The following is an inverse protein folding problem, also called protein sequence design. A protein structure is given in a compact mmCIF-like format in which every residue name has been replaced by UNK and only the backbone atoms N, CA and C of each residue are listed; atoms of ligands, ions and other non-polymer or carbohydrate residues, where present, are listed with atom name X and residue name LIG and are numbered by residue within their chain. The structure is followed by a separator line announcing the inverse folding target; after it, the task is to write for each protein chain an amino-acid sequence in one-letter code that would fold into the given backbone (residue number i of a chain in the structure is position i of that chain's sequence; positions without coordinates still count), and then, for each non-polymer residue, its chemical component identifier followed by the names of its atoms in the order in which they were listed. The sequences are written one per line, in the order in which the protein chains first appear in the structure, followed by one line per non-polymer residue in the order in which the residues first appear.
data_IF_144673612893
#
_entry.id   IF_144673612893
#
_cell.length_a   1.000
_cell.length_b   1.000
_cell.length_c   1.000
_cell.angle_alpha   90.00
_cell.angle_beta   90.00
_cell.angle_gamma   90.00
#
_symmetry.space_group_name_H-M   'P 1'
#
loop_
_entity.id
_entity.type
_entity.pdbx_description
1 polymer ?
#
# COMPACT_ATOMS: atom_id res chain seq x y z
N UNK A 1 7.19 -3.99 -22.83
CA UNK A 1 9.06 -3.84 -22.55
C UNK A 1 9.23 -3.75 -21.25
N UNK A 2 9.03 -2.25 -20.76
CA UNK A 2 9.32 -1.60 -19.71
C UNK A 2 8.73 -3.14 -18.54
N UNK A 3 7.75 -3.46 -18.43
CA UNK A 3 6.67 -4.30 -17.42
C UNK A 3 8.03 -5.46 -17.64
N UNK A 4 8.41 -5.84 -18.49
CA UNK A 4 9.13 -7.22 -18.69
C UNK A 4 10.07 -7.14 -18.39
N UNK A 5 10.96 -6.26 -18.29
CA UNK A 5 12.48 -5.62 -17.87
C UNK A 5 12.38 -5.23 -16.29
N UNK A 6 11.32 -4.68 -15.59
CA UNK A 6 10.80 -4.74 -14.74
C UNK A 6 10.76 -5.60 -13.22
N UNK A 7 10.11 -7.04 -14.34
CA UNK A 7 9.41 -7.90 -13.54
C UNK A 7 10.65 -8.79 -13.96
N UNK A 8 11.93 -8.81 -14.63
CA UNK A 8 13.23 -9.70 -14.85
C UNK A 8 13.84 -9.03 -13.76
N UNK A 9 13.79 -7.92 -13.38
CA UNK A 9 14.99 -7.36 -12.57
C UNK A 9 13.72 -7.73 -10.99
N UNK A 10 12.57 -7.18 -10.83
CA UNK A 10 12.30 -8.07 -9.30
C UNK A 10 12.61 -9.67 -9.23
N UNK A 11 12.76 -10.47 -10.11
CA UNK A 11 13.01 -11.89 -9.84
C UNK A 11 14.62 -12.03 -10.08
N UNK A 12 15.37 -11.28 -10.63
CA UNK A 12 16.81 -11.31 -10.51
C UNK A 12 16.88 -10.71 -8.64
N UNK A 13 16.41 -10.01 -8.34
CA UNK A 13 16.64 -9.26 -7.20
C UNK A 13 16.08 -10.75 -5.89
N UNK A 14 14.74 -11.37 -6.47
CA UNK A 14 14.66 -12.32 -5.48
C UNK A 14 15.53 -13.81 -5.44
N UNK A 15 16.07 -14.00 -6.96
CA UNK A 15 16.91 -14.62 -6.79
C UNK A 15 17.96 -14.66 -6.18
N UNK A 16 18.80 -13.40 -6.41
CA UNK A 16 19.92 -13.30 -5.51
C UNK A 16 19.96 -13.24 -4.30
N UNK A 17 19.11 -12.57 -3.69
CA UNK A 17 18.87 -13.10 -1.97
C UNK A 17 18.73 -14.42 -1.63
N UNK A 18 19.15 -15.34 -2.17
CA UNK A 18 19.22 -16.79 -2.19
C UNK A 18 20.67 -16.90 -2.11
N UNK A 19 21.34 -16.54 -3.37
CA UNK A 19 22.78 -16.74 -3.93
C UNK A 19 24.11 -16.04 -3.64
N UNK A 20 23.89 -15.26 -3.31
CA UNK A 20 24.59 -13.88 -3.07
C UNK A 20 25.11 -13.62 -1.69
N UNK A 21 26.38 -12.95 -1.47
CA UNK A 21 26.65 -12.65 -0.25
C UNK A 21 26.09 -11.15 0.38
N UNK A 22 25.82 -10.77 1.19
CA UNK A 22 24.94 -9.99 1.67
C UNK A 22 25.44 -8.33 1.35
N UNK A 23 26.82 -8.30 1.07
CA UNK A 23 27.19 -6.96 0.65
C UNK A 23 27.00 -6.81 -1.02
N UNK A 24 27.14 -7.84 -2.12
CA UNK A 24 26.95 -7.84 -3.32
C UNK A 24 25.38 -7.89 -3.95
N UNK A 25 24.07 -7.85 -2.85
CA UNK A 25 23.08 -8.34 -3.01
C UNK A 25 22.59 -6.64 -2.52
N UNK A 26 23.51 -5.71 -1.41
CA UNK A 26 23.23 -4.75 -1.80
C UNK A 26 23.27 -3.49 -2.51
N UNK A 27 24.68 -4.20 -3.14
CA UNK A 27 25.02 -3.18 -4.51
C UNK A 27 24.14 -3.20 -5.32
N UNK A 28 23.96 -4.50 -5.65
CA UNK A 28 22.07 -4.54 -6.83
C UNK A 28 21.66 -3.91 -6.53
N UNK A 29 20.59 -3.98 -5.27
CA UNK A 29 19.46 -3.01 -5.01
C UNK A 29 19.71 -1.94 -5.46
N UNK A 30 20.78 -0.66 -5.13
CA UNK A 30 21.42 0.36 -5.04
C UNK A 30 21.66 0.45 -6.51
N UNK A 31 22.19 -0.40 -7.46
CA UNK A 31 21.85 -0.18 -8.77
C UNK A 31 20.81 -0.40 -9.33
N UNK A 32 19.21 -1.11 -9.28
CA UNK A 32 18.58 -1.39 -9.07
C UNK A 32 17.44 0.15 -9.18
N UNK A 33 17.87 0.35 -7.81
CA UNK A 33 17.05 1.63 -7.55
C UNK A 33 17.59 3.03 -8.83
N UNK A 34 18.80 3.21 -8.88
CA UNK A 34 19.40 4.15 -9.66
C UNK A 34 18.83 3.79 -10.87
N UNK A 35 18.58 2.95 -11.94
CA UNK A 35 18.06 2.52 -13.18
C UNK A 35 17.12 2.73 -12.74
N UNK A 36 15.81 2.63 -11.99
CA UNK A 36 14.40 2.52 -11.77
C UNK A 36 14.26 3.95 -11.71
N UNK A 37 15.45 5.03 -11.00
CA UNK A 37 15.30 6.64 -11.10
C UNK A 37 15.01 7.14 -12.59
N UNK A 38 16.23 6.66 -13.26
CA UNK A 38 16.65 7.25 -14.68
C UNK A 38 16.06 6.66 -15.39
N UNK A 39 14.83 5.33 -15.32
CA UNK A 39 13.77 5.45 -16.57
C UNK A 39 12.44 5.97 -16.21
N UNK A 40 12.22 6.37 -14.95
CA UNK A 40 10.87 7.12 -14.10
C UNK A 40 11.37 8.89 -14.76
N UNK A 41 12.18 9.09 -14.74
CA UNK A 41 12.82 10.09 -15.30
C UNK A 41 12.59 10.46 -16.67
N UNK A 42 13.21 9.34 -17.31
CA UNK A 42 13.19 9.23 -19.00
C UNK A 42 11.67 9.60 -19.44
N UNK A 43 11.07 8.17 -18.95
CA UNK A 43 9.51 8.02 -19.28
C UNK A 43 8.78 9.50 -19.27
N UNK A 44 9.11 10.13 -18.04
CA UNK A 44 8.56 11.41 -17.41
C UNK A 44 9.04 12.86 -18.57
N UNK A 45 9.93 12.43 -18.75
CA UNK A 45 10.39 13.75 -19.87
C UNK A 45 9.96 13.20 -21.23
N UNK A 46 10.26 12.12 -21.80
CA UNK A 46 9.58 11.41 -23.39
C UNK A 46 8.30 10.96 -23.23
N UNK A 47 7.47 10.72 -22.32
CA UNK A 47 5.80 10.81 -22.23
C UNK A 47 5.23 11.55 -22.17
N UNK A 48 4.38 11.77 -23.99
CA UNK A 48 3.47 12.21 -24.40
C UNK A 48 2.45 13.26 -22.47
N UNK A 49 2.77 14.66 -22.08
CA UNK A 49 1.97 14.44 -21.17
C UNK A 49 0.18 14.79 -21.82
N UNK A 50 -0.49 14.13 -21.82
CA UNK A 50 -2.00 14.49 -21.92
C UNK A 50 -2.40 14.91 -20.76
N UNK A 51 -1.97 16.12 -20.77
CA UNK A 51 -3.13 17.00 -19.56
C UNK A 51 -4.57 16.73 -19.07
N UNK A 52 -4.79 15.71 -18.83
CA UNK A 52 -5.81 14.85 -18.28
C UNK A 52 -6.45 15.41 -17.42
N UNK A 53 -7.50 16.41 -16.88
CA UNK A 53 -8.29 17.09 -15.61
C UNK A 53 -8.85 15.75 -15.11
N UNK A 54 -8.74 15.38 -14.27
CA UNK A 54 -9.28 14.57 -12.92
C UNK A 54 -9.93 15.78 -11.95
N UNK A 55 -10.75 16.02 -11.29
CA UNK A 55 -11.48 16.38 -10.62
C UNK A 55 -10.17 16.49 -8.93
N UNK A 56 -9.95 17.45 -8.18
CA UNK A 56 -8.84 17.69 -7.28
C UNK A 56 -9.33 16.35 -6.03
N UNK A 57 -11.13 16.19 -6.01
CA UNK A 57 -11.97 15.42 -4.97
C UNK A 57 -11.40 14.27 -5.29
N UNK A 58 -11.27 13.72 -6.67
CA UNK A 58 -11.53 12.45 -7.17
C UNK A 58 -10.15 11.90 -7.12
N UNK A 59 -9.43 13.16 -7.30
CA UNK A 59 -7.80 13.08 -7.47
C UNK A 59 -7.35 12.18 -5.80
N UNK A 60 -7.34 12.91 -4.98
CA UNK A 60 -7.01 13.11 -3.14
C UNK A 60 -8.14 11.56 -2.77
N UNK A 61 -9.53 11.57 -3.37
CA UNK A 61 -9.82 10.18 -2.71
C UNK A 61 -9.20 9.03 -3.16
N UNK A 62 -8.79 9.36 -4.37
CA UNK A 62 -7.83 8.09 -4.97
C UNK A 62 -6.77 7.64 -4.44
N UNK A 63 -6.09 8.51 -4.09
CA UNK A 63 -4.89 8.65 -3.17
C UNK A 63 -5.03 8.54 -1.55
N UNK A 64 -5.68 8.86 -1.22
CA UNK A 64 -6.38 7.83 0.29
C UNK A 64 -6.44 6.72 -0.11
N UNK A 65 -7.15 5.98 -0.80
CA UNK A 65 -7.33 4.68 -1.34
C UNK A 65 -6.03 3.98 -1.31
N UNK A 66 -5.16 4.63 -1.76
CA UNK A 66 -3.82 3.80 -2.12
C UNK A 66 -2.68 3.71 -1.05
N UNK A 67 -3.16 4.92 -0.20
CA UNK A 67 -2.73 4.89 1.25
C UNK A 67 -3.34 4.56 2.16
N UNK A 68 -4.38 4.28 2.34
CA UNK A 68 -4.92 3.02 3.16
C UNK A 68 -4.74 1.42 2.68
N UNK A 69 -4.63 1.63 1.12
CA UNK A 69 -4.46 0.44 1.09
C UNK A 69 -2.94 -0.83 1.09
N UNK A 70 -2.39 0.63 1.23
CA UNK A 70 -0.68 0.35 1.59
C UNK A 70 -0.48 -0.06 3.22
N UNK A 71 -1.40 0.72 4.09
CA UNK A 71 -0.82 1.15 5.47
C UNK A 71 -1.64 -0.17 5.95
N UNK A 72 -3.01 -0.97 5.64
CA UNK A 72 -3.61 -1.65 5.73
C UNK A 72 -2.65 -3.52 5.50
N UNK A 73 -2.16 -3.28 4.49
CA UNK A 73 -1.14 -4.88 4.01
C UNK A 73 0.21 -4.36 5.09
N UNK A 74 1.10 -2.89 4.92
CA UNK A 74 2.31 -2.91 5.05
C UNK A 74 2.51 -2.99 6.86
N UNK A 75 1.72 -2.00 7.25
CA UNK A 75 1.61 -1.35 9.00
C UNK A 75 0.96 -2.89 9.61
N UNK A 76 -0.09 -3.21 9.10
CA UNK A 76 -1.26 -4.02 9.63
C UNK A 76 -0.03 -5.81 9.84
N UNK A 77 0.40 -5.52 8.87
CA UNK A 77 1.59 -7.23 8.87
C UNK A 77 2.81 -6.79 9.97
N UNK A 78 3.69 -5.90 10.00
CA UNK A 78 4.13 -5.37 10.76
C UNK A 78 3.79 -4.99 12.65
N UNK A 79 2.15 -4.80 12.69
CA UNK A 79 1.57 -4.53 14.07
C UNK A 79 1.75 -6.38 14.40
N UNK A 80 0.85 -6.99 13.24
CA UNK A 80 0.36 -8.18 13.80
C UNK A 80 1.07 -9.25 13.77
N UNK A 81 2.53 -9.23 13.26
CA UNK A 81 3.67 -9.89 13.52
C UNK A 81 4.36 -9.66 14.74
N UNK A 82 4.50 -8.03 15.37
CA UNK A 82 4.95 -7.90 16.41
C UNK A 82 4.31 -8.04 17.60
N UNK A 83 2.93 -8.27 17.57
CA UNK A 83 2.03 -8.38 18.75
C UNK A 83 1.48 -9.67 18.98
N UNK A 84 1.06 -10.07 18.09
CA UNK A 84 0.26 -11.88 17.88
C UNK A 84 1.67 -12.67 17.70
N UNK A 85 2.40 -12.21 17.29
CA UNK A 85 3.56 -13.35 16.46
C UNK A 85 2.61 -13.56 14.88
N UNK A 86 4.08 -13.83 13.63
CA UNK A 86 3.35 -14.07 12.79
C UNK A 86 2.65 -15.53 12.35
N UNK A 87 2.75 -16.65 12.85
CA UNK A 87 1.84 -17.55 13.06
C UNK A 87 0.30 -17.26 13.16
N UNK A 88 0.16 -16.16 13.62
CA UNK A 88 -0.73 -15.48 13.67
C UNK A 88 -1.81 -15.05 12.88
N UNK A 89 -1.07 -14.01 11.59
CA UNK A 89 -1.36 -13.44 10.39
C UNK A 89 -2.96 -13.66 9.73
N UNK A 90 -2.82 -14.90 9.97
CA UNK A 90 -3.93 -15.83 8.89
C UNK A 90 -5.36 -15.00 9.84
N UNK A 91 -5.81 -15.43 11.05
CA UNK A 91 -6.19 -14.77 12.06
C UNK A 91 -6.43 -13.47 12.02
N UNK A 92 -5.52 -12.77 12.55
CA UNK A 92 -5.42 -11.27 12.83
C UNK A 92 -5.35 -9.96 11.69
N UNK A 93 -5.24 -11.26 10.88
CA UNK A 93 -4.78 -10.02 9.47
C UNK A 93 -5.47 -9.96 8.22
N UNK A 94 -5.10 -11.38 7.17
CA UNK A 94 -5.56 -12.30 6.17
C UNK A 94 -7.32 -12.15 6.56
N UNK A 95 -8.05 -12.75 7.35
CA UNK A 95 -9.22 -13.29 7.67
C UNK A 95 -10.37 -12.23 7.96
N UNK A 96 -10.11 -10.85 8.53
CA UNK A 96 -10.45 -9.54 8.72
C UNK A 96 -10.84 -9.03 7.36
N UNK A 97 -9.57 -8.64 6.81
CA UNK A 97 -9.29 -8.29 5.26
C UNK A 97 -10.74 -8.76 4.15
N UNK A 98 -10.60 -10.06 4.02
CA UNK A 98 -10.99 -10.85 3.85
C UNK A 98 -12.84 -10.59 3.62
N UNK A 99 -12.48 -10.87 4.98
CA UNK A 99 -14.25 -10.82 5.27
C UNK A 99 -14.63 -9.42 4.95
N UNK A 100 -13.62 -8.03 5.11
CA UNK A 100 -14.48 -6.61 4.74
C UNK A 100 -14.71 -6.56 3.56
N UNK A 101 -13.85 -7.54 2.63
CA UNK A 101 -14.05 -6.98 1.12
C UNK A 101 -15.36 -7.84 0.76
N UNK A 102 -15.71 -8.91 1.05
CA UNK A 102 -16.60 -10.16 0.99
C UNK A 102 -17.73 -9.17 1.20
N UNK A 103 -17.91 -8.55 2.59
CA UNK A 103 -19.27 -8.09 2.71
C UNK A 103 -19.41 -6.28 2.34
N UNK A 104 -18.13 -6.13 1.80
CA UNK A 104 -18.39 -4.76 0.54
C UNK A 104 -18.87 -4.80 -0.46
N UNK A 105 -18.32 -6.38 -0.96
CA UNK A 105 -19.18 -6.53 -2.39
C UNK A 105 -20.62 -7.14 -2.09
N UNK A 106 -21.09 -7.96 -1.03
CA UNK A 106 -22.26 -8.24 -0.82
C UNK A 106 -23.24 -7.37 -0.66
N UNK A 107 -22.83 -6.03 0.04
CA UNK A 107 -23.54 -4.71 -0.11
C UNK A 107 -23.16 -3.50 -0.76
N UNK A 108 -22.73 -4.58 -2.19
CA UNK A 108 -22.47 -3.31 -2.59
C UNK A 108 -23.50 -2.96 -3.84
N UNK A 109 -24.67 -3.28 -4.00
CA UNK A 109 -25.99 -2.65 -4.61
C UNK A 109 -26.70 -1.34 -3.63
N UNK A 110 -26.40 -1.42 -2.18
CA UNK A 110 -27.22 -0.26 -0.96
C UNK A 110 -26.35 0.40 -1.45
N UNK A 111 -24.66 -0.03 -1.32
CA UNK A 111 -23.80 1.47 -0.89
C UNK A 111 -23.71 2.19 -2.11
N UNK A 112 -23.94 1.99 -3.17
CA UNK A 112 -24.48 2.40 -4.64
C UNK A 112 -25.36 4.10 -4.03
N UNK A 113 -25.89 3.98 -3.31
CA UNK A 113 -26.52 5.39 -2.97
C UNK A 113 -25.93 6.15 -2.04
N UNK A 114 -24.76 5.41 -1.46
CA UNK A 114 -24.13 6.68 -0.46
C UNK A 114 -23.65 7.70 -1.27
N UNK A 115 -23.50 8.77 0.12
CA UNK A 115 -22.37 10.10 -0.64
C UNK A 115 -20.71 9.69 -0.32
N UNK A 116 -20.17 10.33 -1.24
CA UNK A 116 -18.82 10.26 -1.31
C UNK A 116 -18.07 9.88 0.22
N UNK A 117 -18.68 10.58 0.98
CA UNK A 117 -17.86 11.04 2.11
C UNK A 117 -18.42 10.13 3.49
N UNK A 118 -19.39 8.90 3.11
CA UNK A 118 -19.87 7.70 4.24
C UNK A 118 -18.48 7.06 4.55
N UNK A 119 -18.08 6.57 3.01
CA UNK A 119 -16.71 5.56 2.46
C UNK A 119 -15.52 6.77 3.22
N UNK A 120 -15.53 7.64 3.42
CA UNK A 120 -13.98 8.72 3.90
C UNK A 120 -14.40 8.80 5.60
N UNK A 121 -15.43 9.05 5.70
CA UNK A 121 -15.50 8.92 7.06
C UNK A 121 -15.92 7.46 7.84
N UNK A 122 -15.82 6.49 7.31
CA UNK A 122 -15.88 5.10 7.46
C UNK A 122 -14.41 5.05 7.84
N UNK A 123 -13.51 5.13 6.78
CA UNK A 123 -12.09 4.94 6.76
C UNK A 123 -11.44 5.67 7.85
N UNK A 124 -11.72 6.63 8.30
CA UNK A 124 -11.23 7.93 9.74
C UNK A 124 -11.82 6.97 10.67
N UNK A 125 -13.03 6.53 10.65
CA UNK A 125 -13.60 5.92 11.89
C UNK A 125 -12.62 4.30 12.27
N UNK A 126 -12.50 3.84 11.29
CA UNK A 126 -11.64 2.47 11.53
C UNK A 126 -10.64 3.01 12.07
N UNK A 127 -9.54 3.92 11.11
CA UNK A 127 -8.74 3.94 11.68
C UNK A 127 -8.61 4.54 13.45
N UNK A 128 -9.42 5.36 13.65
CA UNK A 128 -9.83 5.38 15.12
C UNK A 128 -9.87 4.18 15.98
N UNK A 129 -10.60 3.71 15.77
CA UNK A 129 -10.87 2.04 16.11
C UNK A 129 -9.44 1.28 16.25
N UNK A 130 -8.78 0.96 15.42
CA UNK A 130 -7.77 0.34 15.30
C UNK A 130 -6.58 0.98 16.39
N UNK A 131 -6.53 2.23 16.84
CA UNK A 131 -6.10 2.85 18.23
C UNK A 131 -6.30 2.18 19.39
N UNK A 132 -7.27 1.35 19.43
CA UNK A 132 -7.87 0.55 20.94
C UNK A 132 -7.05 -0.95 20.55
N UNK A 133 -5.97 -0.85 20.88
CA UNK A 133 -5.52 -2.33 20.86
C UNK A 133 -6.40 -3.66 20.84
N UNK A 134 -7.66 -3.55 21.73
CA UNK A 134 -8.32 -4.92 22.16
C UNK A 134 -9.40 -4.46 20.82
N UNK A 135 -9.69 -3.84 19.85
CA UNK A 135 -10.42 -3.72 18.81
C UNK A 135 -9.87 -3.98 17.47
N UNK A 136 -8.52 -4.96 17.28
CA UNK A 136 -7.54 -4.88 15.97
C UNK A 136 -8.37 -5.47 15.02
N UNK A 137 -9.08 -6.96 15.35
CA UNK A 137 -9.85 -7.31 14.62
C UNK A 137 -10.89 -6.22 13.86
N UNK A 138 -11.93 -5.94 14.38
CA UNK A 138 -12.89 -5.31 14.43
C UNK A 138 -12.36 -3.97 12.90
N UNK A 139 -11.63 -3.52 13.64
CA UNK A 139 -10.51 -1.97 12.98
C UNK A 139 -10.21 -2.38 11.38
N UNK A 140 -9.68 -3.74 11.45
CA UNK A 140 -9.07 -4.25 10.07
C UNK A 140 -10.19 -4.62 9.32
N UNK A 141 -11.17 -5.29 9.60
CA UNK A 141 -12.20 -5.82 8.69
C UNK A 141 -13.35 -4.52 8.65
N UNK A 142 -13.24 -3.33 9.40
CA UNK A 142 -13.72 -1.96 9.10
C UNK A 142 -13.31 -1.05 7.85
N UNK A 143 -12.08 -1.25 8.35
CA UNK A 143 -11.12 -0.96 7.40
C UNK A 143 -11.46 -1.31 5.88
N UNK A 144 -11.28 -2.70 6.12
CA UNK A 144 -10.87 -3.15 4.47
C UNK A 144 -12.59 -2.69 4.01
N UNK A 145 -13.52 -3.34 4.58
CA UNK A 145 -15.03 -3.20 4.25
C UNK A 145 -14.67 -1.22 3.72
N UNK A 146 -14.68 -0.69 4.17
CA UNK A 146 -14.76 0.91 3.91
C UNK A 146 -13.78 1.19 2.84
N UNK A 147 -12.12 0.76 2.55
CA UNK A 147 -11.74 1.00 1.55
C UNK A 147 -12.09 0.01 0.54
N UNK A 148 -12.49 -1.21 0.33
CA UNK A 148 -13.33 -2.22 -1.05
C UNK A 148 -14.42 -0.76 -1.25
N UNK A 149 -15.29 -0.28 -0.46
CA UNK A 149 -16.37 0.46 -0.90
C UNK A 149 -15.81 1.28 -1.93
N UNK A 150 -15.10 2.18 -1.09
CA UNK A 150 -14.36 3.36 -1.54
C UNK A 150 -13.89 3.36 -2.89
N UNK A 151 -13.26 2.13 -3.18
CA UNK A 151 -12.33 1.64 -4.33
C UNK A 151 -13.73 1.58 -5.58
N UNK A 152 -14.46 0.70 -5.32
CA UNK A 152 -16.00 0.72 -5.84
C UNK A 152 -16.50 1.68 -6.39
N UNK A 153 -16.68 3.06 -5.42
CA UNK A 153 -17.05 3.64 -5.79
C UNK A 153 -16.55 4.69 -6.52
N UNK A 154 -15.15 4.86 -6.36
CA UNK A 154 -14.14 5.78 -7.36
C UNK A 154 -14.00 5.00 -8.69
N UNK A 155 -14.34 3.52 -8.74
CA UNK A 155 -14.19 2.92 -10.27
C UNK A 155 -15.06 3.53 -11.36
N UNK A 156 -16.48 3.29 -10.25
CA UNK A 156 -17.29 3.53 -11.47
C UNK A 156 -17.61 5.20 -11.59
N UNK A 157 -16.90 5.99 -10.68
CA UNK A 157 -16.45 7.90 -10.93
C UNK A 157 -15.78 7.91 -12.25
N UNK A 158 -14.59 7.17 -12.28
CA UNK A 158 -14.01 7.21 -13.61
C UNK A 158 -14.56 6.51 -14.42
N UNK A 159 -14.95 5.52 -14.68
CA UNK A 159 -16.15 5.38 -15.75
C UNK A 159 -17.28 5.96 -16.52
N UNK A 160 -17.93 6.87 -15.11
CA UNK A 160 -18.25 8.20 -15.88
C UNK A 160 -17.79 9.04 -16.27
N UNK A 161 -16.56 9.77 -16.16
CA UNK A 161 -16.09 10.96 -16.69
C UNK A 161 -15.73 10.70 -17.92
N UNK A 162 -16.22 12.03 -17.94
CA UNK A 162 -16.57 12.01 -19.78
C UNK A 162 -15.02 12.97 -20.32
N UNK A 163 -14.88 13.59 -19.38
CA UNK A 163 -13.47 14.17 -20.25
C UNK A 163 -12.24 13.22 -20.41
N UNK A 164 -11.96 12.15 -19.55
CA UNK A 164 -10.72 11.11 -19.92
C UNK A 164 -12.00 10.11 -21.05
N UNK A 165 -10.42 9.81 -21.80
CA UNK A 165 -10.63 8.69 -22.65
C UNK A 165 -10.66 7.36 -22.18
N UNK A 166 -11.79 6.87 -22.81
CA UNK A 166 -12.08 5.67 -22.40
C UNK A 166 -11.10 4.73 -22.09
N UNK A 167 -10.29 4.12 -22.68
CA UNK A 167 -9.18 3.58 -22.49
C UNK A 167 -7.89 3.39 -21.49
N UNK A 168 -7.90 5.40 -21.06
CA UNK A 168 -7.16 5.61 -20.15
C UNK A 168 -7.92 5.96 -18.50
N UNK A 169 -9.09 5.96 -18.67
CA UNK A 169 -9.74 6.34 -17.57
C UNK A 169 -8.92 5.16 -15.96
N UNK A 170 -9.13 3.97 -16.33
CA UNK A 170 -9.29 2.85 -15.23
C UNK A 170 -7.27 3.29 -14.78
N UNK A 171 -6.73 3.28 -15.93
CA UNK A 171 -5.27 3.62 -15.42
C UNK A 171 -4.41 4.47 -14.86
N UNK A 172 -5.36 5.66 -15.45
CA UNK A 172 -5.23 6.53 -14.14
C UNK A 172 -5.60 6.57 -12.59
N UNK A 173 -7.11 6.16 -12.61
CA UNK A 173 -7.22 5.60 -11.27
C UNK A 173 -6.08 5.05 -10.71
N UNK A 174 -5.37 3.67 -11.19
CA UNK A 174 -4.47 2.73 -10.42
C UNK A 174 -3.30 3.76 -10.66
N UNK A 175 -3.00 4.23 -11.19
CA UNK A 175 -1.92 4.99 -11.16
C UNK A 175 -1.64 6.13 -10.22
N UNK A 176 -2.59 6.66 -10.03
CA UNK A 176 -2.96 7.50 -8.81
C UNK A 176 -3.21 6.79 -7.67
N UNK A 177 -3.76 5.67 -7.41
CA UNK A 177 -3.57 4.98 -5.97
C UNK A 177 -2.27 4.15 -5.55
N UNK A 178 -1.45 4.28 -7.00
CA UNK A 178 -0.23 3.18 -6.97
C UNK A 178 1.08 4.43 -6.38
N UNK A 179 0.51 5.73 -6.73
CA UNK A 179 1.41 6.85 -5.80
C UNK A 179 1.38 6.92 -4.39
N UNK A 180 -0.39 6.51 -4.10
CA UNK A 180 -0.84 6.88 -2.90
C UNK A 180 0.18 5.97 -1.63
N UNK A 181 0.04 4.52 -2.08
CA UNK A 181 0.53 3.58 -1.54
C UNK A 181 2.12 3.80 -1.22
N UNK A 182 2.88 4.31 -2.38
CA UNK A 182 4.34 4.34 -2.82
C UNK A 182 4.74 5.87 -1.44
N UNK A 183 3.89 6.81 -1.43
CA UNK A 183 4.10 7.92 -0.68
C UNK A 183 3.63 7.22 0.93
N UNK A 184 2.65 6.25 1.06
CA UNK A 184 2.67 6.02 2.30
C UNK A 184 3.88 5.07 2.69
N UNK A 185 3.99 4.11 2.08
CA UNK A 185 5.59 3.54 2.15
C UNK A 185 6.64 4.28 2.26
N UNK A 186 6.92 5.20 2.02
CA UNK A 186 8.05 6.18 1.91
C UNK A 186 7.75 6.64 3.36
N UNK A 187 6.87 7.57 3.57
CA UNK A 187 6.91 7.76 5.28
C UNK A 187 6.58 6.89 6.12
N UNK A 188 6.05 5.87 6.55
CA UNK A 188 6.59 4.35 6.81
C UNK A 188 7.57 4.31 7.02
N UNK A 189 8.37 4.20 6.56
CA UNK A 189 9.96 3.95 6.40
C UNK A 189 10.98 4.90 7.11
N UNK A 190 10.19 5.89 6.41
CA UNK A 190 11.45 7.21 7.04
C UNK A 190 10.62 7.55 8.65
N UNK A 191 9.57 7.19 8.97
CA UNK A 191 9.07 7.21 10.07
C UNK A 191 10.01 5.96 11.02
N UNK A 192 9.86 4.91 11.24
CA UNK A 192 10.85 4.02 11.42
C UNK A 192 12.11 3.79 11.51
N UNK A 193 12.12 4.28 10.46
CA UNK A 193 14.19 4.94 10.47
C UNK A 193 14.81 6.11 11.40
N UNK A 194 13.63 6.95 11.39
CA UNK A 194 13.80 8.31 12.67
C UNK A 194 13.86 7.32 14.32
N UNK A 195 12.21 6.70 14.53
CA UNK A 195 12.27 6.10 15.44
C UNK A 195 13.40 5.34 15.90
N UNK A 196 14.17 4.42 15.38
CA UNK A 196 15.38 3.19 15.71
C UNK A 196 16.12 3.83 15.89
N UNK A 197 16.73 5.00 15.25
CA UNK A 197 17.83 5.88 15.22
C UNK A 197 17.62 7.22 16.51
N UNK A 198 16.60 7.35 16.53
CA UNK A 198 16.10 8.04 18.20
C UNK A 198 16.23 7.27 19.21
N UNK A 199 16.30 6.01 19.07
CA UNK A 199 16.40 5.17 20.42
C UNK A 199 17.71 4.45 20.60
N UNK A 200 18.60 5.03 19.51
CA UNK A 200 19.95 4.60 19.73
C UNK A 200 19.85 2.80 19.16
N UNK A 201 18.94 2.53 18.36
CA UNK A 201 18.83 1.35 17.53
C UNK A 201 19.71 1.67 16.35
N UNK A 202 20.12 0.63 15.66
CA UNK A 202 21.39 0.40 14.46
C UNK A 202 20.03 0.07 13.50
N UNK A 203 20.13 0.03 11.84
CA UNK A 203 19.64 0.00 10.67
C UNK A 203 19.56 -1.24 10.59
N UNK A 204 19.91 -2.32 11.29
CA UNK A 204 20.47 -3.57 11.27
C UNK A 204 18.76 -4.05 11.93
N UNK A 205 18.09 -3.63 12.84
CA UNK A 205 17.42 -4.19 13.63
C UNK A 205 15.74 -3.73 12.72
N UNK A 206 16.02 -2.60 11.83
CA UNK A 206 14.69 -2.50 10.30
C UNK A 206 14.82 -3.45 9.59
N UNK A 207 16.42 -4.18 9.17
CA UNK A 207 16.26 -5.20 8.46
C UNK A 207 16.02 -6.25 8.91
N UNK A 208 15.75 -6.78 10.43
CA UNK A 208 15.54 -8.02 10.97
C UNK A 208 14.07 -7.78 10.96
N UNK A 209 13.50 -6.84 11.20
CA UNK A 209 12.25 -6.88 11.52
C UNK A 209 11.08 -6.70 10.11
N UNK A 210 11.98 -6.23 9.01
CA UNK A 210 11.48 -6.26 7.77
C UNK A 210 11.63 -8.09 7.47
N UNK A 211 12.67 -8.53 7.54
CA UNK A 211 13.46 -9.95 6.64
C UNK A 211 13.32 -10.66 7.48
N UNK A 212 12.58 -10.64 8.64
CA UNK A 212 11.87 -11.95 9.05
C UNK A 212 12.79 -12.90 9.70
N UNK A 213 13.99 -12.45 10.50
CA UNK A 213 14.37 -13.41 11.35
C UNK A 213 13.74 -12.75 12.99
N UNK A 214 13.30 -13.68 13.43
CA UNK A 214 12.82 -12.98 14.83
C UNK A 214 13.09 -13.22 16.02
N UNK A 215 12.70 -11.57 16.24
CA UNK A 215 13.54 -10.25 17.15
C UNK A 215 13.52 -11.69 18.29
N UNK A 216 14.53 -11.92 19.09
CA UNK A 216 14.96 -12.69 20.36
C UNK A 216 15.17 -11.28 20.92
N UNK A 217 13.66 -10.73 21.65
CA UNK A 217 13.57 -10.19 22.85
C UNK A 217 14.90 -10.80 24.19
N UNK A 218 16.10 -10.42 23.96
CA UNK A 218 16.37 -10.45 25.50
C UNK A 218 16.21 -9.62 26.38
N UNK A 219 15.32 -10.09 26.94
CA UNK A 219 14.93 -9.42 28.19
C UNK A 219 16.15 -8.90 29.28
#
# INVERSE_FOLDING_TARGET
ILFVIFFVLLLLLRSGRLLTNAVEFDYAIVGACCFFVVAVLFVSHYGKRGAYKVSLEMNLATLINGIVGNYLFLFGSIYVAGVYGRAHMGIYLYLPYVLGMIFAMIVASKTKQWSNNIPMVGLAGSLGILLLTSWTILGLFLLSFFKSTLNSFLARRYYQETDLPKDSRIFIKYTTQTKGSLFHQFILMALMLVTVVGKGGTTQFLLELTGGKGISMQT
#
